data_IF_831739968190
#
_entry.id   IF_831739968190
#
_cell.length_a   1.000
_cell.length_b   1.000
_cell.length_c   1.000
_cell.angle_alpha   90.00
_cell.angle_beta   90.00
_cell.angle_gamma   90.00
#
_symmetry.space_group_name_H-M   'P 1'
#
loop_
_entity.id
_entity.type
_entity.pdbx_description
1 polymer ?
#
# COMPACT_ATOMS: atom_id res chain seq x y z
N UNK A 1 1.58 2.45 -24.09
CA UNK A 1 2.74 2.24 -22.86
C UNK A 1 3.38 3.34 -22.86
N UNK A 2 3.91 4.31 -23.41
CA UNK A 2 4.16 5.51 -23.25
C UNK A 2 3.86 6.24 -21.92
N UNK A 3 2.42 6.39 -22.07
CA UNK A 3 1.93 7.31 -21.38
C UNK A 3 1.82 7.01 -19.81
N UNK A 4 3.02 5.95 -19.20
CA UNK A 4 3.37 5.56 -18.04
C UNK A 4 4.86 6.19 -17.85
N UNK A 5 5.59 6.11 -18.82
CA UNK A 5 6.92 6.19 -18.66
C UNK A 5 7.42 7.66 -18.06
N UNK A 6 7.98 7.46 -17.35
CA UNK A 6 8.86 8.16 -16.75
C UNK A 6 10.79 8.22 -17.09
N UNK A 7 10.84 9.81 -17.24
CA UNK A 7 12.58 9.41 -17.82
C UNK A 7 13.55 9.17 -16.64
N UNK A 8 14.58 8.78 -16.34
CA UNK A 8 15.77 8.04 -15.55
C UNK A 8 16.12 8.99 -14.38
N UNK A 9 15.87 10.76 -14.69
CA UNK A 9 16.19 11.70 -13.61
C UNK A 9 14.42 11.18 -12.40
N UNK A 10 13.91 10.85 -13.35
CA UNK A 10 12.13 10.68 -12.30
C UNK A 10 12.43 9.44 -11.62
N UNK A 11 12.84 8.19 -12.59
CA UNK A 11 13.15 7.07 -11.68
C UNK A 11 14.21 7.14 -10.39
N UNK A 12 15.48 8.28 -11.04
CA UNK A 12 16.34 8.25 -9.89
C UNK A 12 16.17 8.73 -8.15
N UNK A 13 15.10 10.39 -8.80
CA UNK A 13 14.42 10.85 -7.61
C UNK A 13 13.64 9.61 -6.89
N UNK A 14 12.60 8.99 -7.26
CA UNK A 14 11.36 7.94 -7.10
C UNK A 14 12.65 6.82 -5.82
N UNK A 15 13.35 6.40 -6.14
CA UNK A 15 14.33 5.12 -6.03
C UNK A 15 14.89 5.84 -4.96
N UNK A 16 15.43 7.47 -4.68
CA UNK A 16 16.09 7.97 -3.43
C UNK A 16 15.00 8.00 -2.60
N UNK A 17 13.89 8.53 -2.74
CA UNK A 17 12.74 8.88 -1.42
C UNK A 17 12.28 7.52 -1.09
N UNK A 18 11.92 6.09 -1.97
CA UNK A 18 12.04 5.06 -1.28
C UNK A 18 13.06 4.48 -0.44
N UNK A 19 14.56 5.08 -0.82
CA UNK A 19 15.37 4.38 0.29
C UNK A 19 15.56 5.31 1.51
N UNK A 20 15.52 6.38 1.40
CA UNK A 20 15.39 7.09 2.49
C UNK A 20 13.66 6.88 3.41
N UNK A 21 13.04 6.29 2.80
CA UNK A 21 12.21 5.56 3.59
C UNK A 21 11.76 4.52 4.59
N UNK A 22 12.96 3.72 3.61
CA UNK A 22 13.43 2.05 4.15
C UNK A 22 14.39 2.67 5.24
N UNK A 23 15.57 3.16 5.29
CA UNK A 23 16.45 3.67 6.36
C UNK A 23 16.25 4.10 7.32
N UNK A 24 14.47 5.06 7.48
CA UNK A 24 13.75 5.51 8.84
C UNK A 24 13.03 3.89 9.00
N UNK A 25 12.47 3.20 8.53
CA UNK A 25 11.81 1.95 9.07
C UNK A 25 12.88 1.33 9.67
N UNK A 26 14.19 0.60 9.21
CA UNK A 26 15.66 0.50 9.67
C UNK A 26 15.49 0.90 11.14
N UNK A 27 15.49 2.39 11.39
CA UNK A 27 16.26 3.39 12.39
C UNK A 27 14.55 3.11 13.72
N UNK A 28 13.30 2.75 13.14
CA UNK A 28 12.12 2.58 13.93
C UNK A 28 12.39 1.19 14.17
N UNK A 29 12.40 0.30 13.39
CA UNK A 29 13.26 -0.71 13.83
C UNK A 29 14.36 -0.91 15.26
N UNK A 30 14.93 -0.22 14.67
CA UNK A 30 16.37 -0.72 15.80
C UNK A 30 16.13 -0.16 16.92
N UNK A 31 15.42 1.23 17.44
CA UNK A 31 14.73 1.71 18.15
C UNK A 31 14.29 0.85 19.26
N UNK A 32 12.96 0.19 18.52
CA UNK A 32 12.02 -0.84 19.17
C UNK A 32 13.07 -2.05 19.45
N UNK A 33 14.08 -2.35 18.81
CA UNK A 33 14.69 -3.62 19.28
C UNK A 33 15.68 -3.08 20.83
N UNK A 34 16.18 -2.06 20.95
CA UNK A 34 16.89 -1.18 22.00
C UNK A 34 15.77 -0.43 23.19
N UNK A 35 14.38 -0.64 23.12
CA UNK A 35 13.43 -0.27 23.89
C UNK A 35 13.43 1.29 24.12
N UNK A 36 14.04 2.19 22.92
CA UNK A 36 14.30 3.16 22.69
C UNK A 36 12.74 4.20 21.76
N UNK A 37 12.03 3.25 21.75
CA UNK A 37 10.83 3.58 20.84
C UNK A 37 9.47 4.47 22.08
N UNK A 38 9.39 5.79 21.60
CA UNK A 38 8.50 6.20 22.37
C UNK A 38 7.19 5.40 22.33
N UNK A 39 6.16 5.05 23.18
CA UNK A 39 4.95 4.76 22.70
C UNK A 39 3.68 5.52 22.48
N UNK A 40 2.94 5.85 21.81
CA UNK A 40 1.82 6.01 21.81
C UNK A 40 0.76 5.73 22.63
N UNK A 41 0.23 7.24 23.21
CA UNK A 41 -1.45 6.84 23.93
C UNK A 41 -1.99 6.19 23.85
N UNK A 42 -2.70 4.98 24.30
CA UNK A 42 -3.41 3.38 24.00
C UNK A 42 -2.71 2.74 23.41
N UNK A 43 -1.54 2.49 22.74
CA UNK A 43 -1.38 1.76 21.75
C UNK A 43 0.46 0.54 22.69
N UNK A 44 -0.14 -0.14 22.34
CA UNK A 44 1.56 -0.91 22.69
C UNK A 44 2.69 -0.58 21.93
N UNK A 45 3.97 -0.56 22.49
CA UNK A 45 5.09 -0.52 21.87
C UNK A 45 5.00 -1.04 20.20
N UNK A 46 4.81 -2.18 20.02
CA UNK A 46 4.57 -3.40 18.87
C UNK A 46 4.04 -2.13 17.95
N UNK A 47 2.31 -2.04 18.09
CA UNK A 47 1.19 -1.35 17.55
C UNK A 47 1.56 0.14 17.28
N UNK A 48 2.54 0.66 17.81
CA UNK A 48 3.42 2.34 17.89
C UNK A 48 4.09 2.11 16.84
N UNK A 49 5.38 1.02 16.60
CA UNK A 49 5.84 0.76 15.69
C UNK A 49 5.36 0.62 14.31
N UNK A 50 4.29 -0.52 14.37
CA UNK A 50 3.31 -0.61 13.09
C UNK A 50 2.58 0.69 12.95
N UNK A 51 2.21 1.53 13.38
CA UNK A 51 1.99 2.88 13.11
C UNK A 51 2.81 3.45 12.44
N UNK A 52 4.08 3.79 13.17
CA UNK A 52 4.94 4.58 12.62
C UNK A 52 5.17 4.39 10.97
N UNK A 53 5.76 3.04 11.14
CA UNK A 53 6.24 2.75 9.73
C UNK A 53 5.22 2.57 8.70
N UNK A 54 3.58 2.31 9.13
CA UNK A 54 2.48 2.54 7.94
C UNK A 54 2.91 3.66 7.37
N UNK A 55 2.56 4.94 8.71
CA UNK A 55 2.63 6.16 8.10
C UNK A 55 4.31 6.80 7.33
N UNK A 56 5.64 6.36 7.79
CA UNK A 56 6.73 6.59 6.85
C UNK A 56 6.44 5.83 5.32
N UNK A 57 6.16 4.67 5.03
CA UNK A 57 6.11 4.40 4.08
C UNK A 57 4.91 4.63 3.37
N UNK A 58 3.94 4.91 3.53
CA UNK A 58 2.97 5.80 3.07
C UNK A 58 3.07 6.83 2.14
N UNK A 59 4.45 8.05 3.16
CA UNK A 59 4.28 9.48 2.76
C UNK A 59 5.39 8.59 1.81
N UNK A 60 6.14 8.18 1.76
CA UNK A 60 7.12 7.34 0.78
C UNK A 60 6.48 7.57 -0.69
N UNK A 61 5.68 6.36 -0.56
CA UNK A 61 4.54 6.58 -1.57
C UNK A 61 4.33 7.23 -2.46
N UNK A 62 3.75 8.37 -1.56
CA UNK A 62 2.57 9.30 -1.80
C UNK A 62 3.31 10.62 -2.56
N UNK A 63 4.86 10.30 -2.39
CA UNK A 63 5.92 11.33 -2.44
C UNK A 63 6.45 10.69 -4.20
N UNK A 64 6.45 9.75 -4.30
CA UNK A 64 6.40 8.53 -5.43
C UNK A 64 5.74 9.07 -6.75
N UNK A 65 4.28 9.14 -6.03
CA UNK A 65 3.21 9.28 -6.95
C UNK A 65 3.96 10.93 -7.55
N UNK A 66 3.85 11.66 -6.70
CA UNK A 66 3.58 13.40 -6.95
C UNK A 66 5.34 13.41 -7.67
N UNK A 67 6.58 12.92 -7.63
CA UNK A 67 7.48 13.00 -8.51
C UNK A 67 6.97 12.42 -9.60
N UNK A 68 5.93 11.13 -9.91
CA UNK A 68 5.95 10.50 -11.11
C UNK A 68 4.90 11.37 -11.83
N UNK A 69 3.74 12.22 -10.98
CA UNK A 69 2.72 12.95 -11.43
C UNK A 69 3.61 14.25 -12.54
N UNK A 70 4.75 14.85 -11.65
CA UNK A 70 5.06 15.84 -12.20
C UNK A 70 5.94 15.87 -13.21
N UNK A 71 6.26 14.42 -13.72
CA UNK A 71 7.40 14.10 -15.15
C UNK A 71 6.29 13.85 -16.19
N UNK A 72 5.03 13.07 -15.66
CA UNK A 72 4.13 12.09 -16.59
C UNK A 72 3.63 13.73 -17.66
N UNK A 73 3.77 14.86 -16.72
CA UNK A 73 3.02 16.08 -17.14
C UNK A 73 1.34 16.42 -17.12
N UNK A 74 1.01 17.10 -17.53
CA UNK A 74 -0.61 17.27 -17.22
C UNK A 74 -1.73 16.70 -18.56
N UNK A 75 -1.13 17.29 -19.73
CA UNK A 75 -1.31 16.43 -21.09
C UNK A 75 -1.34 15.06 -21.64
N UNK A 76 -0.88 14.53 -20.52
CA UNK A 76 -0.85 13.17 -20.93
C UNK A 76 -2.34 12.38 -20.21
N UNK A 77 -2.71 11.58 -21.75
CA UNK A 77 -4.18 11.28 -21.45
C UNK A 77 -4.70 10.30 -20.24
N UNK A 78 -3.50 9.25 -19.67
CA UNK A 78 -3.65 8.76 -18.46
C UNK A 78 -3.63 9.71 -17.30
N UNK A 79 -2.82 10.90 -16.81
CA UNK A 79 -3.50 11.65 -16.11
C UNK A 79 -4.78 12.88 -16.23
N UNK A 80 -4.80 12.76 -17.63
CA UNK A 80 -6.47 13.83 -17.67
C UNK A 80 -7.43 12.47 -17.20
N UNK A 81 -7.37 11.50 -17.60
CA UNK A 81 -8.15 10.79 -17.36
C UNK A 81 -8.14 10.33 -15.58
N UNK A 82 -7.28 10.71 -14.95
CA UNK A 82 -7.28 10.24 -13.43
C UNK A 82 -8.01 11.54 -12.71
N UNK A 83 -7.67 13.00 -13.43
CA UNK A 83 -7.71 13.80 -12.74
C UNK A 83 -9.14 14.62 -13.09
N UNK A 84 -9.98 14.35 -14.02
CA UNK A 84 -11.26 14.01 -14.78
C UNK A 84 -11.93 13.03 -14.26
N UNK A 85 -11.66 12.64 -13.23
CA UNK A 85 -12.43 11.06 -13.13
C UNK A 85 -13.29 10.32 -13.88
N UNK A 86 -13.29 10.40 -15.09
CA UNK A 86 -13.41 9.44 -16.25
C UNK A 86 -13.15 8.11 -15.78
N UNK A 87 -12.05 7.49 -15.97
CA UNK A 87 -11.38 6.13 -15.45
C UNK A 87 -10.04 6.86 -14.56
N UNK A 88 -9.80 5.46 -13.80
CA UNK A 88 -8.85 5.68 -12.71
C UNK A 88 -8.47 6.65 -11.77
N UNK A 89 -7.30 6.52 -11.09
CA UNK A 89 -7.11 7.43 -10.10
C UNK A 89 -5.84 8.33 -10.20
N UNK A 90 -5.38 9.28 -9.52
CA UNK A 90 -3.71 9.23 -9.28
C UNK A 90 -3.08 8.34 -8.67
N UNK A 91 -3.64 7.35 -7.28
CA UNK A 91 -2.95 6.84 -6.94
C UNK A 91 -3.12 5.34 -8.03
N UNK A 92 -3.51 5.00 -8.81
CA UNK A 92 -3.28 4.31 -10.34
C UNK A 92 -2.08 4.36 -10.38
N UNK A 93 -1.82 5.46 -10.99
CA UNK A 93 -0.63 6.27 -11.82
C UNK A 93 0.83 5.93 -11.18
N UNK A 94 0.08 6.33 -10.06
CA UNK A 94 1.29 5.89 -8.53
C UNK A 94 1.87 4.40 -8.77
N UNK A 95 1.08 3.71 -9.07
CA UNK A 95 1.46 2.53 -8.65
C UNK A 95 2.15 1.64 -10.20
N UNK A 96 1.79 2.53 -11.23
CA UNK A 96 2.22 2.20 -12.38
C UNK A 96 3.35 2.84 -13.04
N UNK A 97 3.73 4.05 -12.07
CA UNK A 97 4.97 4.68 -12.69
C UNK A 97 6.02 4.85 -11.20
N UNK A 98 5.51 5.13 -9.85
CA UNK A 98 5.98 5.24 -8.98
C UNK A 98 6.29 4.27 -8.20
N UNK A 99 5.32 3.94 -7.11
CA UNK A 99 5.64 2.37 -6.73
C UNK A 99 4.28 2.14 -6.07
N UNK A 100 3.98 0.65 -5.98
CA UNK A 100 2.96 -0.51 -5.30
C UNK A 100 2.26 0.41 -4.14
N UNK A 101 3.68 0.16 -3.11
CA UNK A 101 3.68 0.43 -1.68
C UNK A 101 3.16 -0.79 -1.00
N UNK A 102 3.15 -0.58 0.64
CA UNK A 102 2.63 -1.08 1.23
C UNK A 102 1.65 -2.39 0.88
N UNK A 103 1.92 -3.34 1.01
CA UNK A 103 0.82 -4.28 1.27
C UNK A 103 0.18 -5.05 2.42
N UNK A 104 -1.09 -4.91 2.95
CA UNK A 104 -1.70 -5.25 4.18
C UNK A 104 -2.93 -6.26 3.67
N UNK A 105 -2.77 -6.86 5.22
CA UNK A 105 -4.19 -7.97 5.58
C UNK A 105 -4.28 -7.58 6.60
N UNK A 106 -5.35 -7.47 6.65
CA UNK A 106 -6.95 -7.15 7.50
C UNK A 106 -5.97 -5.52 8.56
N UNK A 107 -5.47 -4.82 7.56
CA UNK A 107 -5.19 -3.72 8.00
C UNK A 107 -3.50 -3.49 8.91
N UNK A 108 -3.13 -4.63 8.79
CA UNK A 108 -1.74 -4.77 9.68
C UNK A 108 -0.72 -5.36 8.29
N UNK A 109 0.35 -5.19 8.22
CA UNK A 109 1.50 -5.40 7.64
C UNK A 109 1.71 -6.60 7.75
N UNK A 110 2.59 -7.71 6.35
CA UNK A 110 2.28 -9.02 6.49
C UNK A 110 3.05 -9.70 7.78
N UNK A 111 2.71 -10.06 8.60
CA UNK A 111 3.00 -10.75 9.64
C UNK A 111 2.99 -12.50 9.65
N UNK A 112 1.78 -12.75 8.72
CA UNK A 112 1.46 -14.46 8.71
C UNK A 112 2.44 -14.89 7.96
N UNK A 113 3.00 -15.98 8.08
CA UNK A 113 3.59 -16.89 7.27
C UNK A 113 4.43 -17.89 8.37
N UNK A 114 5.81 -17.96 7.57
CA UNK A 114 6.27 -19.38 8.73
C UNK A 114 6.88 -18.68 10.10
N UNK A 115 7.28 -19.59 10.85
CA UNK A 115 7.58 -19.02 12.16
C UNK A 115 9.13 -17.78 12.47
N UNK A 116 8.03 -17.16 13.20
CA UNK A 116 8.59 -15.70 12.90
C UNK A 116 9.19 -15.07 11.63
N UNK A 117 8.41 -15.12 10.45
CA UNK A 117 9.02 -14.48 9.15
C UNK A 117 7.99 -14.78 8.22
N UNK A 118 7.70 -13.76 7.21
CA UNK A 118 7.04 -13.80 6.26
C UNK A 118 7.29 -15.01 4.91
N UNK A 119 8.39 -14.72 4.69
CA UNK A 119 8.83 -15.92 3.36
C UNK A 119 10.44 -16.30 4.06
N UNK A 120 10.63 -18.02 3.65
CA UNK A 120 11.89 -18.33 4.18
C UNK A 120 13.03 -17.37 3.68
N UNK A 121 12.95 -16.24 2.62
CA UNK A 121 14.00 -15.83 2.29
C UNK A 121 14.37 -14.71 2.77
N UNK A 122 13.30 -14.27 4.38
CA UNK A 122 14.22 -13.32 4.97
C UNK A 122 14.53 -14.01 6.31
N UNK A 123 15.39 -13.26 6.92
CA UNK A 123 15.67 -13.71 8.41
C UNK A 123 14.28 -13.40 9.22
N UNK A 124 14.35 -14.64 10.11
CA UNK A 124 13.63 -14.63 11.55
C UNK A 124 13.61 -13.32 12.61
N UNK A 125 12.72 -12.61 12.73
CA UNK A 125 12.09 -11.51 13.14
C UNK A 125 12.62 -10.36 12.59
N UNK A 126 12.63 -10.53 10.95
CA UNK A 126 12.83 -9.10 10.57
C UNK A 126 11.48 -8.32 10.33
N UNK A 127 11.81 -7.09 10.85
CA UNK A 127 10.51 -6.35 10.88
C UNK A 127 10.62 -5.47 9.72
N UNK A 128 11.47 -5.37 8.85
CA UNK A 128 12.12 -3.89 7.84
C UNK A 128 11.07 -4.33 7.27
N UNK A 129 10.87 -2.89 6.02
CA UNK A 129 9.75 -2.45 5.09
C UNK A 129 9.65 -3.79 4.16
N UNK A 130 10.87 -4.43 3.21
CA UNK A 130 10.69 -5.55 2.30
C UNK A 130 10.31 -6.90 3.15
N UNK A 131 10.63 -7.35 4.22
CA UNK A 131 10.19 -8.55 5.05
C UNK A 131 8.80 -8.86 4.81
N UNK A 132 8.32 -7.45 5.07
CA UNK A 132 6.79 -6.90 5.54
C UNK A 132 5.88 -6.73 4.60
N UNK A 133 6.28 -6.67 3.52
CA UNK A 133 4.98 -6.68 2.54
C UNK A 133 5.30 -5.37 1.20
N UNK A 134 5.97 -4.19 2.04
CA UNK A 134 6.62 -3.33 0.71
C UNK A 134 7.05 -3.44 -0.27
N UNK A 135 6.22 -3.11 -1.39
CA UNK A 135 6.41 -2.91 -2.75
C UNK A 135 6.73 -1.73 -3.11
N UNK A 136 8.35 -1.71 -3.64
CA UNK A 136 9.00 -0.53 -3.77
C UNK A 136 8.80 -0.48 -5.50
N UNK A 137 8.62 -1.82 -5.99
CA UNK A 137 8.77 -1.32 -7.22
C UNK A 137 7.10 -1.00 -7.88
N UNK A 138 7.31 -0.51 -9.01
CA UNK A 138 5.98 -0.49 -9.99
C UNK A 138 5.95 -1.49 -10.84
N UNK A 139 4.58 -1.05 -11.49
CA UNK A 139 3.75 -2.41 -12.67
C UNK A 139 4.61 -2.29 -14.08
N UNK A 140 5.08 -1.13 -14.45
CA UNK A 140 5.83 -0.94 -15.71
C UNK A 140 7.77 -1.68 -15.16
N UNK A 141 8.07 -1.28 -14.37
CA UNK A 141 9.42 -1.88 -14.02
C UNK A 141 9.17 -3.55 -13.82
N UNK A 142 8.48 -3.83 -13.21
CA UNK A 142 7.87 -5.24 -13.05
C UNK A 142 8.45 -5.42 -11.71
N UNK A 143 7.69 -6.48 -10.57
CA UNK A 143 7.60 -6.78 -9.53
C UNK A 143 8.39 -8.10 -9.44
N UNK A 144 9.65 -7.74 -8.34
CA UNK A 144 10.28 -9.13 -7.91
C UNK A 144 9.43 -10.22 -7.31
N UNK A 145 10.12 -11.21 -7.21
CA UNK A 145 9.24 -12.62 -6.63
C UNK A 145 8.52 -12.52 -5.80
N UNK A 146 9.07 -11.89 -4.25
CA UNK A 146 9.10 -11.64 -3.20
C UNK A 146 7.62 -10.62 -3.10
N UNK A 147 7.58 -9.50 -4.00
CA UNK A 147 7.08 -8.33 -4.11
C UNK A 147 5.85 -8.83 -4.95
N UNK A 148 5.82 -9.87 -5.70
CA UNK A 148 4.74 -10.54 -6.52
C UNK A 148 3.94 -11.35 -6.03
N UNK A 149 4.60 -12.16 -5.01
CA UNK A 149 3.80 -12.95 -3.60
C UNK A 149 3.33 -12.07 -2.70
N UNK A 150 3.89 -10.82 -2.20
CA UNK A 150 3.20 -10.29 -1.13
C UNK A 150 1.91 -9.15 -1.98
N UNK A 151 2.06 -8.63 -3.38
CA UNK A 151 1.29 -8.47 -3.86
C UNK A 151 0.16 -9.47 -4.13
N UNK A 152 0.27 -10.41 -4.46
CA UNK A 152 -1.00 -11.40 -4.51
C UNK A 152 -1.65 -11.14 -3.04
N UNK A 153 -1.30 -11.65 -1.94
CA UNK A 153 -1.58 -11.37 -0.85
C UNK A 153 -2.59 -10.82 -0.64
N UNK A 154 -2.27 -8.78 -0.60
CA UNK A 154 -3.06 -8.46 -0.33
C UNK A 154 -4.32 -7.89 -1.70
N UNK A 155 -4.17 -8.31 -3.17
CA UNK A 155 -4.70 -8.75 -4.16
C UNK A 155 -6.17 -9.91 -3.60
N UNK A 156 -5.41 -10.62 -2.95
CA UNK A 156 -6.82 -11.75 -2.11
C UNK A 156 -7.63 -11.41 -1.18
N UNK A 157 -7.43 -10.72 -0.41
CA UNK A 157 -8.16 -9.94 0.58
C UNK A 157 -9.21 -9.35 -0.18
N UNK A 158 -8.59 -8.70 -1.08
CA UNK A 158 -9.83 -7.83 -1.85
C UNK A 158 -10.28 -8.61 -2.22
N UNK A 159 -10.64 -9.23 -2.71
CA UNK A 159 -10.79 -10.62 -3.49
C UNK A 159 -12.16 -10.98 -2.45
N UNK A 160 -11.98 -11.07 -1.38
CA UNK A 160 -12.40 -11.97 -0.35
C UNK A 160 -13.59 -11.02 0.08
N UNK A 161 -13.09 -9.63 0.19
CA UNK A 161 -13.72 -8.93 0.74
C UNK A 161 -14.68 -8.06 0.34
N UNK A 162 -14.58 -8.06 -1.19
CA UNK A 162 -16.39 -7.47 -2.62
C UNK A 162 -17.11 -8.79 -2.21
N UNK A 163 -16.80 -10.43 -2.11
CA UNK A 163 -17.46 -11.69 -2.10
C UNK A 163 -18.35 -11.55 -0.71
N UNK A 164 -17.75 -10.89 -0.04
CA UNK A 164 -18.28 -10.65 1.50
C UNK A 164 -19.14 -9.29 1.63
N UNK A 165 -19.03 -8.45 1.19
CA UNK A 165 -19.62 -7.11 1.41
C UNK A 165 -20.97 -7.71 0.30
N UNK A 166 -20.99 -8.07 -1.16
CA UNK A 166 -22.05 -8.13 -1.70
C UNK A 166 -23.06 -9.36 -0.86
N UNK A 167 -22.55 -10.36 -0.16
CA UNK A 167 -23.82 -10.81 0.53
C UNK A 167 -24.53 -10.40 1.64
N UNK A 168 -23.66 -9.17 2.22
CA UNK A 168 -24.18 -8.56 3.37
C UNK A 168 -25.00 -7.34 3.18
N UNK A 169 -24.69 -6.80 1.81
CA UNK A 169 -25.41 -5.86 0.96
C UNK A 169 -26.59 -5.81 0.63
N UNK A 170 -26.08 -6.95 -0.19
CA UNK A 170 -27.92 -7.45 -0.44
C UNK A 170 -28.69 -7.78 0.15
N UNK A 171 -28.30 -8.88 1.43
CA UNK A 171 -28.84 -9.43 2.56
C UNK A 171 -29.96 -7.91 3.16
N UNK A 172 -28.90 -6.96 3.56
CA UNK A 172 -29.24 -5.70 4.43
C UNK A 172 -30.26 -4.67 3.64
N UNK A 173 -30.16 -4.58 2.22
CA UNK A 173 -31.01 -4.25 0.98
C UNK A 173 -32.37 -4.91 1.03
N UNK A 174 -32.53 -5.80 1.15
CA UNK A 174 -33.65 -6.66 1.04
C UNK A 174 -34.33 -6.70 2.22
N UNK A 175 -33.82 -7.15 3.72
CA UNK A 175 -34.47 -6.32 4.66
C UNK A 175 -35.35 -4.82 5.04
N UNK A 176 -33.98 -4.02 4.05
CA UNK A 176 -34.58 -2.87 4.40
C UNK A 176 -36.26 -2.45 3.45
N UNK A 177 -35.90 -3.04 2.31
CA UNK A 177 -36.87 -2.69 0.91
C UNK A 177 -38.44 -3.87 2.15
N UNK A 178 -38.07 -4.18 2.72
CA UNK A 178 -39.49 -5.04 3.16
C UNK A 178 -39.68 -4.47 4.23
N UNK A 179 -38.93 -3.68 4.75
CA UNK A 179 -39.84 -3.37 6.28
C UNK A 179 -40.45 -1.72 5.98
N UNK A 180 -39.75 -1.03 4.72
CA UNK A 180 -40.31 0.30 4.01
C UNK A 180 -41.67 0.30 2.71
N UNK A 181 -41.68 -1.14 2.93
CA UNK A 181 -42.22 -1.10 1.55
C UNK A 181 -44.12 -0.61 1.51
N UNK A 182 -44.45 -0.59 3.49
CA UNK A 182 -45.71 -0.11 3.14
C UNK A 182 -46.06 1.38 3.38
N UNK A 183 -44.76 2.29 3.31
CA UNK A 183 -44.72 3.24 3.35
C UNK A 183 -45.42 4.51 1.91
N UNK A 184 -46.35 5.39 2.10
CA UNK A 184 -46.71 5.73 1.00
C UNK A 184 -46.80 7.39 1.59
N UNK A 185 -46.84 8.38 0.73
CA UNK A 185 -47.29 9.88 0.76
C UNK A 185 -48.52 9.94 0.47
#
# INVERSE_FOLDING_TARGET
IDDEDVPENARKEIRKSLEIARNRVGELVEQYRKEELEQMPGRSLEETLEVMVRRELGQARDAAGEIAGRYLGLENPAVILAKSGARGSMLNLTQMAGAVGQQSVRGERLMRGYVRRTLPHFERGDLGADARGFVSSNYKSGLSPTEYFFHSMGGRESLVDTAVRTSRSGYMQRRLINALEDLKV
#
